data_IF_175734604825
#
_entry.id   IF_175734604825
#
_cell.length_a   1.000
_cell.length_b   1.000
_cell.length_c   1.000
_cell.angle_alpha   90.00
_cell.angle_beta   90.00
_cell.angle_gamma   90.00
#
_symmetry.space_group_name_H-M   'P 1'
#
loop_
_entity.id
_entity.type
_entity.pdbx_description
1 polymer ?
#
# COMPACT_ATOMS: atom_id res chain seq x y z
N UNK A 1 -33.68 8.49 -49.94
CA UNK A 1 -32.43 9.28 -49.13
C UNK A 1 -33.41 9.17 -47.49
N UNK A 2 -34.42 9.92 -47.28
CA UNK A 2 -35.28 9.44 -46.21
C UNK A 2 -35.52 7.71 -45.34
N UNK A 3 -35.99 7.34 -46.44
CA UNK A 3 -35.43 5.97 -45.68
C UNK A 3 -34.56 5.33 -45.10
N UNK A 4 -33.31 5.71 -45.55
CA UNK A 4 -31.64 5.54 -45.36
C UNK A 4 -31.12 5.80 -44.22
N UNK A 5 -31.69 7.09 -44.10
CA UNK A 5 -31.52 7.59 -42.38
C UNK A 5 -32.61 7.42 -41.55
N UNK A 6 -33.53 6.84 -41.43
CA UNK A 6 -34.36 5.88 -41.26
C UNK A 6 -33.80 4.61 -40.29
N UNK A 7 -33.34 3.55 -41.44
CA UNK A 7 -32.34 2.86 -41.16
C UNK A 7 -31.16 2.71 -40.03
N UNK A 8 -30.37 3.81 -40.76
CA UNK A 8 -29.57 4.76 -39.86
C UNK A 8 -29.70 4.77 -38.41
N UNK A 9 -30.90 5.57 -38.17
CA UNK A 9 -31.30 5.92 -36.57
C UNK A 9 -31.67 4.46 -35.90
N UNK A 10 -32.34 3.78 -36.86
CA UNK A 10 -32.58 1.97 -36.29
C UNK A 10 -31.27 1.47 -35.90
N UNK A 11 -30.11 1.41 -36.40
CA UNK A 11 -29.06 0.52 -36.68
C UNK A 11 -28.61 1.18 -35.12
N UNK A 12 -28.24 2.63 -35.09
CA UNK A 12 -27.91 3.02 -34.28
C UNK A 12 -28.67 2.45 -32.60
N UNK A 13 -27.61 2.16 -32.12
CA UNK A 13 -28.06 1.61 -30.40
C UNK A 13 -28.88 2.70 -30.15
N UNK A 14 -29.81 2.22 -29.92
CA UNK A 14 -30.77 3.44 -28.68
C UNK A 14 -29.81 3.97 -27.74
N UNK A 15 -30.44 5.49 -27.65
CA UNK A 15 -29.13 6.04 -26.67
C UNK A 15 -28.83 5.38 -25.21
N UNK A 16 -29.94 5.43 -24.74
CA UNK A 16 -30.28 4.54 -23.10
C UNK A 16 -29.62 3.38 -23.46
N UNK A 17 -29.74 2.50 -24.34
CA UNK A 17 -28.44 1.03 -24.82
C UNK A 17 -27.58 1.25 -25.05
N UNK A 18 -26.77 2.55 -25.10
CA UNK A 18 -25.59 3.11 -25.48
C UNK A 18 -24.74 3.08 -24.60
N UNK A 19 -25.95 4.36 -23.96
CA UNK A 19 -25.57 4.84 -22.55
C UNK A 19 -25.15 3.68 -21.30
N UNK A 20 -26.14 2.16 -21.41
CA UNK A 20 -25.66 1.66 -20.54
C UNK A 20 -24.85 0.71 -20.44
N UNK A 21 -24.96 0.74 -21.97
CA UNK A 21 -23.36 -0.28 -22.39
C UNK A 21 -22.19 0.26 -22.08
N UNK A 22 -22.14 1.67 -22.05
CA UNK A 22 -20.75 2.26 -21.63
C UNK A 22 -20.76 2.07 -19.92
N UNK A 23 -21.66 2.62 -19.63
CA UNK A 23 -21.59 2.79 -18.12
C UNK A 23 -21.29 1.41 -17.43
N UNK A 24 -21.54 0.54 -17.74
CA UNK A 24 -21.53 -1.44 -17.30
C UNK A 24 -20.05 -1.41 -17.80
N UNK A 25 -19.81 -1.32 -18.92
CA UNK A 25 -18.26 -1.27 -19.12
C UNK A 25 -17.10 -0.77 -18.63
N UNK A 26 -17.62 0.48 -18.42
CA UNK A 26 -17.13 1.81 -17.55
C UNK A 26 -16.99 0.94 -15.82
N UNK A 27 -18.27 0.83 -14.78
CA UNK A 27 -17.99 -0.20 -13.99
C UNK A 27 -17.33 -1.45 -13.54
N UNK A 28 -17.26 -2.21 -15.01
CA UNK A 28 -16.56 -3.37 -14.78
C UNK A 28 -15.24 -3.10 -14.86
N UNK A 29 -14.51 -2.10 -15.38
CA UNK A 29 -13.47 -1.50 -15.84
C UNK A 29 -13.00 -1.17 -14.54
N UNK A 30 -13.13 -0.38 -13.84
CA UNK A 30 -13.27 -0.02 -12.52
C UNK A 30 -13.11 -1.13 -11.65
N UNK A 31 -13.75 -1.84 -11.87
CA UNK A 31 -13.91 -2.96 -10.32
C UNK A 31 -12.47 -3.86 -10.73
N UNK A 32 -12.25 -3.92 -11.87
CA UNK A 32 -10.93 -4.88 -11.84
C UNK A 32 -9.53 -4.40 -11.96
N UNK A 33 -9.74 -2.81 -12.64
CA UNK A 33 -9.00 -1.74 -12.13
C UNK A 33 -8.33 -1.86 -10.50
N UNK A 34 -9.41 -1.83 -9.53
CA UNK A 34 -9.47 -1.72 -8.24
C UNK A 34 -8.73 -2.87 -7.60
N UNK A 35 -9.44 -4.16 -8.31
CA UNK A 35 -9.09 -5.47 -7.73
C UNK A 35 -7.56 -5.85 -7.81
N UNK A 36 -7.07 -5.31 -9.24
CA UNK A 36 -5.38 -5.67 -9.68
C UNK A 36 -4.97 -5.02 -8.47
N UNK A 37 -5.11 -3.36 -8.28
CA UNK A 37 -4.15 -2.99 -7.39
C UNK A 37 -4.18 -3.10 -5.48
N UNK A 38 -5.74 -3.45 -5.61
CA UNK A 38 -5.42 -4.28 -4.12
C UNK A 38 -4.87 -5.56 -3.88
N UNK A 39 -5.42 -6.36 -4.87
CA UNK A 39 -4.16 -7.57 -4.80
C UNK A 39 -2.50 -7.45 -4.86
N UNK A 40 -1.89 -6.48 -5.60
CA UNK A 40 -0.64 -5.86 -5.96
C UNK A 40 -0.25 -5.28 -4.57
N UNK A 41 -1.01 -4.45 -3.67
CA UNK A 41 -0.52 -3.53 -2.85
C UNK A 41 -0.91 -4.62 -1.56
N UNK A 42 -1.75 -6.13 -1.36
CA UNK A 42 -1.47 -6.81 -0.57
C UNK A 42 -0.12 -7.73 -0.71
N UNK A 43 0.37 -8.15 -2.05
CA UNK A 43 2.05 -8.79 -2.10
C UNK A 43 2.56 -8.11 -1.62
N UNK A 44 2.76 -6.94 -1.68
CA UNK A 44 4.04 -5.62 -1.78
C UNK A 44 4.16 -5.67 -0.19
N UNK A 45 2.71 -5.31 0.60
CA UNK A 45 2.59 -5.17 2.04
C UNK A 45 3.25 -6.39 2.44
N UNK A 46 3.04 -7.53 2.47
CA UNK A 46 3.16 -8.81 2.48
C UNK A 46 4.58 -9.28 2.34
N UNK A 47 5.42 -9.00 1.43
CA UNK A 47 6.92 -9.35 1.22
C UNK A 47 7.30 -8.39 2.03
N UNK A 48 7.28 -7.04 2.58
CA UNK A 48 7.66 -6.39 3.44
C UNK A 48 7.54 -6.91 4.64
N UNK A 49 6.46 -7.06 5.10
CA UNK A 49 6.09 -7.58 6.72
C UNK A 49 6.93 -9.40 6.66
N UNK A 50 6.84 -9.87 5.78
CA UNK A 50 7.73 -11.29 5.49
C UNK A 50 9.12 -11.14 5.70
N UNK A 51 9.87 -10.25 5.05
CA UNK A 51 10.90 -10.11 5.17
C UNK A 51 11.60 -9.71 6.17
N UNK A 52 11.10 -8.91 7.21
CA UNK A 52 11.24 -8.29 7.96
C UNK A 52 11.15 -8.98 9.31
N UNK A 53 10.11 -9.65 9.64
CA UNK A 53 9.38 -10.65 10.52
C UNK A 53 10.52 -11.91 10.01
N UNK A 54 11.15 -12.15 9.30
CA UNK A 54 12.10 -13.30 8.58
C UNK A 54 13.33 -13.28 8.91
N UNK A 55 14.10 -12.00 9.04
CA UNK A 55 14.79 -11.35 9.52
C UNK A 55 15.41 -11.43 10.93
N UNK A 56 14.35 -11.03 11.57
CA UNK A 56 14.05 -11.10 12.92
C UNK A 56 13.80 -12.59 13.62
N UNK A 57 13.15 -13.11 13.05
CA UNK A 57 13.11 -14.57 13.71
C UNK A 57 14.52 -15.04 13.19
N UNK A 58 15.16 -14.82 12.16
CA UNK A 58 16.58 -15.74 11.87
C UNK A 58 17.48 -15.47 13.03
N UNK A 59 17.96 -13.63 13.28
CA UNK A 59 18.60 -12.96 13.82
C UNK A 59 18.88 -13.83 14.98
N UNK A 60 16.88 -14.12 16.36
CA UNK A 60 16.80 -14.33 17.75
C UNK A 60 17.32 -15.77 17.53
N UNK A 61 16.96 -17.00 16.65
CA UNK A 61 17.30 -17.78 16.82
C UNK A 61 18.84 -18.27 16.67
N UNK A 62 19.65 -17.33 16.11
CA UNK A 62 21.02 -17.60 16.42
C UNK A 62 21.34 -16.89 17.47
N UNK A 63 20.78 -16.13 18.30
CA UNK A 63 21.03 -15.90 19.55
C UNK A 63 20.79 -16.69 20.47
N UNK A 64 19.98 -17.49 20.14
CA UNK A 64 19.34 -18.56 21.40
C UNK A 64 20.36 -19.57 21.19
N UNK A 65 20.76 -20.12 19.76
CA UNK A 65 21.50 -21.08 19.44
C UNK A 65 23.02 -21.10 19.81
N UNK A 66 23.65 -19.80 20.94
CA UNK A 66 25.18 -19.43 21.29
C UNK A 66 24.82 -19.04 22.62
N UNK A 67 23.84 -19.56 23.48
CA UNK A 67 23.49 -19.09 24.70
C UNK A 67 23.27 -20.25 25.76
N UNK A 68 23.84 -21.47 25.18
CA UNK A 68 23.66 -22.89 26.18
C UNK A 68 24.84 -22.96 27.40
N UNK A 69 26.22 -22.01 27.22
CA UNK A 69 27.44 -22.80 28.02
C UNK A 69 27.16 -21.86 29.43
N UNK A 70 28.26 -22.12 30.37
CA UNK A 70 28.29 -21.38 31.87
C UNK A 70 29.20 -19.86 31.22
N UNK A 71 29.57 -19.63 30.43
CA UNK A 71 30.57 -18.21 29.90
C UNK A 71 28.89 -17.95 28.65
N UNK A 72 27.84 -18.07 28.61
CA UNK A 72 26.93 -17.66 27.62
C UNK A 72 26.54 -16.19 27.60
N UNK A 73 26.35 -15.93 29.16
CA UNK A 73 25.64 -14.88 29.99
C UNK A 73 26.86 -13.85 28.98
N UNK A 74 28.32 -13.74 29.01
CA UNK A 74 29.08 -12.97 28.56
C UNK A 74 29.15 -12.46 27.30
N UNK A 75 29.05 -13.95 26.47
CA UNK A 75 28.91 -14.06 24.65
C UNK A 75 28.18 -13.68 23.90
N UNK A 76 26.76 -13.83 25.13
CA UNK A 76 25.66 -13.36 24.49
C UNK A 76 25.38 -12.12 24.74
N UNK A 77 25.80 -11.08 25.64
CA UNK A 77 26.36 -9.73 25.64
C UNK A 77 26.74 -9.08 24.90
N UNK A 78 27.86 -9.67 24.86
CA UNK A 78 28.78 -8.74 23.47
C UNK A 78 28.30 -9.14 21.88
N UNK A 79 27.46 -10.69 21.51
CA UNK A 79 27.02 -10.83 20.36
C UNK A 79 25.53 -9.59 20.20
N UNK A 80 24.58 -9.42 21.19
CA UNK A 80 23.58 -8.92 21.35
C UNK A 80 24.19 -7.37 20.90
N UNK A 81 25.61 -6.99 21.44
CA UNK A 81 25.67 -5.43 20.73
C UNK A 81 25.82 -5.35 19.71
N UNK A 82 26.38 -6.31 18.90
CA UNK A 82 26.84 -6.33 17.41
C UNK A 82 25.48 -6.50 16.51
N UNK A 83 24.36 -7.35 17.20
CA UNK A 83 23.03 -7.08 16.01
C UNK A 83 22.66 -6.27 16.68
N UNK A 84 22.72 -5.32 17.53
CA UNK A 84 21.92 -4.46 18.10
C UNK A 84 21.02 -3.70 17.06
N UNK A 85 22.03 -2.60 16.05
CA UNK A 85 21.88 -1.93 15.15
C UNK A 85 21.10 -2.22 14.19
N UNK A 86 21.19 -3.78 13.23
CA UNK A 86 20.41 -4.61 12.51
C UNK A 86 19.17 -4.92 13.31
N UNK A 87 19.10 -5.26 14.40
CA UNK A 87 17.77 -5.39 14.99
C UNK A 87 16.82 -4.27 14.92
N UNK A 88 17.41 -2.82 15.15
CA UNK A 88 16.73 -2.08 15.29
C UNK A 88 16.02 -1.77 13.81
N UNK A 89 16.84 -1.39 12.66
CA UNK A 89 16.35 -1.78 11.21
C UNK A 89 14.84 -2.60 10.63
N UNK A 90 15.56 -3.65 11.09
CA UNK A 90 14.53 -4.69 10.97
C UNK A 90 13.28 -4.54 11.85
N UNK A 91 13.21 -3.74 13.10
CA UNK A 91 12.05 -3.73 13.65
C UNK A 91 11.15 -2.60 13.32
N UNK A 92 11.94 -0.93 12.81
CA UNK A 92 11.29 0.28 12.31
C UNK A 92 10.94 -0.25 10.68
N UNK A 93 11.52 -0.71 9.89
CA UNK A 93 10.98 -1.48 8.86
C UNK A 93 9.54 -2.05 9.00
N UNK A 94 9.51 -2.74 10.04
CA UNK A 94 7.84 -3.59 10.14
C UNK A 94 7.16 -2.49 10.53
N UNK A 95 7.19 -1.54 11.62
CA UNK A 95 6.46 -0.96 11.54
C UNK A 95 6.16 0.43 10.68
N UNK A 96 7.22 0.32 9.84
CA UNK A 96 7.01 1.57 8.73
C UNK A 96 6.23 0.80 7.79
N UNK A 97 6.17 -0.67 7.21
CA UNK A 97 5.64 -1.22 7.14
C UNK A 97 3.40 -1.65 6.99
N UNK A 98 3.66 -1.73 8.56
CA UNK A 98 2.50 -1.43 8.89
C UNK A 98 1.99 -0.23 8.47
N UNK A 99 2.86 0.69 9.00
CA UNK A 99 2.49 2.40 8.73
C UNK A 99 1.89 2.55 7.24
N UNK A 100 2.48 1.73 6.62
CA UNK A 100 2.22 1.97 4.86
C UNK A 100 0.59 1.47 4.68
N UNK A 101 0.36 0.13 5.15
CA UNK A 101 -1.13 -0.31 4.85
C UNK A 101 -1.90 0.53 5.72
N UNK A 102 -1.98 0.91 7.12
CA UNK A 102 -2.59 1.91 7.61
C UNK A 102 -3.17 2.75 6.89
N UNK A 103 -1.69 3.47 6.60
CA UNK A 103 -2.13 5.34 5.48
C UNK A 103 -2.94 4.63 4.11
N UNK A 104 -2.64 3.40 3.50
CA UNK A 104 -3.46 3.04 2.32
C UNK A 104 -5.51 2.77 2.86
N UNK A 105 -5.05 2.05 4.40
CA UNK A 105 -6.64 1.78 4.39
C UNK A 105 -7.40 3.25 5.20
N UNK A 106 -6.60 4.05 5.31
CA UNK A 106 -7.13 5.85 5.14
C UNK A 106 -7.75 6.12 4.29
N UNK A 107 -6.97 6.12 3.07
CA UNK A 107 -6.69 6.70 1.83
C UNK A 107 -7.95 6.36 1.59
N UNK A 108 -8.15 4.93 1.59
CA UNK A 108 -9.17 4.16 0.91
C UNK A 108 -10.88 4.72 1.85
N UNK A 109 -10.73 5.05 3.19
CA UNK A 109 -11.86 5.20 3.89
C UNK A 109 -12.52 6.60 3.45
N UNK A 110 -11.33 7.62 3.23
CA UNK A 110 -12.19 8.78 2.94
C UNK A 110 -12.25 8.72 1.21
N UNK A 111 -11.45 8.13 0.70
CA UNK A 111 -12.31 8.02 -0.94
C UNK A 111 -13.47 7.64 -1.05
N UNK A 112 -14.23 6.36 -0.37
CA UNK A 112 -15.13 6.10 -0.05
C UNK A 112 -16.13 7.02 0.67
N UNK A 113 -15.75 7.84 1.98
CA UNK A 113 -16.57 9.08 2.45
C UNK A 113 -16.92 9.76 1.32
N UNK A 114 -15.87 10.37 0.59
CA UNK A 114 -16.19 11.17 -0.78
C UNK A 114 -16.84 10.79 -1.95
N UNK A 115 -17.32 9.57 -1.89
CA UNK A 115 -18.12 9.08 -3.36
C UNK A 115 -19.11 9.35 -2.10
N UNK A 116 -19.72 8.94 -1.19
CA UNK A 116 -20.65 8.83 -0.42
C UNK A 116 -21.22 10.11 -0.66
N UNK A 117 -20.75 11.27 -0.16
CA UNK A 117 -20.86 12.41 0.05
C UNK A 117 -21.25 13.22 -1.54
N UNK A 118 -20.35 12.96 -2.39
CA UNK A 118 -20.80 13.16 -4.41
C UNK A 118 -21.97 12.78 -4.86
N UNK A 119 -22.12 11.08 -4.59
CA UNK A 119 -23.34 10.23 -5.07
C UNK A 119 -24.59 10.14 -4.40
N UNK A 120 -25.37 11.87 -4.16
CA UNK A 120 -26.74 11.87 -4.05
C UNK A 120 -27.32 11.21 -4.47
N UNK A 121 -28.79 10.71 -3.69
CA UNK A 121 -30.11 9.69 -4.30
C UNK A 121 -30.78 11.39 -5.04
N UNK A 122 -30.79 12.16 -4.64
CA UNK A 122 -31.44 13.53 -4.96
C UNK A 122 -30.96 14.03 -6.79
N UNK A 123 -30.04 13.13 -7.15
CA UNK A 123 -29.47 13.62 -8.87
C UNK A 123 -30.30 12.41 -9.61
N UNK A 124 -30.94 11.41 -9.17
CA UNK A 124 -31.79 10.49 -9.58
C UNK A 124 -32.93 11.01 -10.20
N UNK A 125 -33.68 12.66 -9.72
CA UNK A 125 -34.99 12.72 -9.83
C UNK A 125 -35.10 14.24 -10.46
N UNK A 126 -33.74 15.17 -9.22
CA UNK A 126 -33.69 16.80 -9.32
C UNK A 126 -32.10 16.75 -10.68
N UNK A 127 -32.32 17.65 -11.72
CA UNK A 127 -31.42 17.62 -12.58
C UNK A 127 -30.66 18.79 -12.05
N UNK A 128 -30.66 19.68 -11.03
CA UNK A 128 -30.54 21.03 -10.60
C UNK A 128 -28.90 20.49 -9.79
N UNK A 129 -29.57 19.07 -8.91
CA UNK A 129 -28.36 18.72 -7.95
C UNK A 129 -27.65 17.91 -8.42
N UNK A 130 -26.31 18.39 -8.68
CA UNK A 130 -25.62 17.52 -9.65
C UNK A 130 -24.53 17.30 -8.26
N UNK A 131 -23.04 16.74 -8.53
CA UNK A 131 -22.00 16.07 -7.50
C UNK A 131 -21.65 17.06 -6.49
N UNK A 132 -21.93 16.52 -5.47
CA UNK A 132 -21.83 17.41 -4.35
C UNK A 132 -19.77 17.43 -4.46
N UNK A 133 -19.57 18.50 -2.89
CA UNK A 133 -18.56 18.65 -3.04
C UNK A 133 -17.46 17.53 -2.47
N UNK A 134 -16.39 17.16 -2.54
CA UNK A 134 -15.31 16.61 -2.04
C UNK A 134 -15.29 17.19 0.02
N UNK A 135 -15.37 15.91 1.18
CA UNK A 135 -15.06 16.49 2.06
C UNK A 135 -13.42 16.51 2.47
N UNK A 136 -12.77 15.37 1.89
CA UNK A 136 -11.23 14.66 2.53
C UNK A 136 -10.21 15.38 1.16
N UNK A 137 -10.16 16.34 0.43
CA UNK A 137 -9.37 16.74 -0.43
C UNK A 137 -7.43 16.57 -0.11
N UNK A 138 -7.09 17.20 1.70
CA UNK A 138 -5.96 17.02 1.26
C UNK A 138 -5.08 16.19 2.05
N UNK A 139 -6.63 15.44 3.01
CA UNK A 139 -5.81 14.49 3.47
C UNK A 139 -5.96 12.56 2.42
N UNK A 140 -6.31 12.82 1.67
CA UNK A 140 -6.22 11.98 0.27
C UNK A 140 -4.47 12.32 -0.17
N UNK A 141 -4.48 13.13 -0.15
CA UNK A 141 -2.85 13.32 -0.74
C UNK A 141 -1.91 13.12 0.28
N UNK A 142 -2.36 13.76 1.69
CA UNK A 142 -1.19 13.47 3.01
C UNK A 142 -1.29 11.67 3.03
N UNK A 143 -2.07 10.84 3.05
CA UNK A 143 -2.64 9.55 3.19
C UNK A 143 -1.74 8.58 2.07
N UNK A 144 -2.09 9.11 0.71
CA UNK A 144 -1.39 8.50 -0.74
C UNK A 144 0.29 8.96 -0.31
N UNK A 145 0.56 10.17 -0.03
CA UNK A 145 2.07 10.10 -0.32
C UNK A 145 2.76 9.35 1.32
N UNK A 146 1.94 9.45 2.22
CA UNK A 146 2.33 8.66 3.77
C UNK A 146 2.86 7.46 3.41
N UNK A 147 1.40 6.36 2.35
CA UNK A 147 1.98 5.45 2.66
C UNK A 147 2.85 4.91 1.41
N UNK A 148 3.20 5.75 0.52
CA UNK A 148 4.53 5.65 -0.60
C UNK A 148 5.62 5.49 0.12
N UNK A 149 6.02 6.74 0.84
CA UNK A 149 7.13 7.13 2.06
C UNK A 149 7.47 6.21 2.84
N UNK A 150 6.00 6.02 3.79
CA UNK A 150 6.71 4.59 4.75
C UNK A 150 6.44 2.90 3.60
N UNK A 151 6.53 3.08 2.88
CA UNK A 151 6.96 1.26 2.37
C UNK A 151 7.92 1.63 1.67
N UNK A 152 8.73 2.94 0.99
CA UNK A 152 9.76 2.86 0.49
C UNK A 152 10.82 2.46 1.78
N UNK A 153 10.76 3.56 2.73
CA UNK A 153 11.68 3.78 3.90
C UNK A 153 11.82 2.04 4.26
N UNK A 154 10.61 1.43 4.33
CA UNK A 154 10.57 0.38 5.09
C UNK A 154 11.50 -1.06 4.21
N UNK A 155 11.61 -0.53 2.79
CA UNK A 155 12.12 -1.33 2.00
C UNK A 155 14.01 -0.51 2.42
N UNK A 156 14.14 0.62 2.22
CA UNK A 156 15.42 0.90 2.68
C UNK A 156 15.94 0.39 4.08
N UNK A 157 15.37 0.45 4.86
CA UNK A 157 15.93 -0.35 6.56
C UNK A 157 15.57 -1.50 6.15
N UNK A 158 15.44 -2.65 4.75
CA UNK A 158 16.27 -3.90 4.48
C UNK A 158 17.80 -3.81 4.05
N UNK A 159 17.73 -2.94 3.44
CA UNK A 159 19.11 -2.77 3.03
C UNK A 159 19.96 -2.21 3.93
N UNK A 160 19.68 -1.15 5.20
CA UNK A 160 20.24 -0.64 6.06
C UNK A 160 20.80 -1.96 6.76
N UNK A 161 19.87 -3.19 6.94
CA UNK A 161 19.99 -3.83 8.32
C UNK A 161 20.87 -4.87 7.43
N UNK A 162 20.71 -5.21 6.18
CA UNK A 162 21.52 -6.16 5.85
C UNK A 162 23.24 -5.80 5.39
N UNK A 163 23.17 -4.65 5.05
CA UNK A 163 24.39 -3.74 5.00
C UNK A 163 24.99 -3.54 6.45
N UNK A 164 24.69 -3.12 7.55
CA UNK A 164 24.90 -3.25 8.70
C UNK A 164 25.22 -4.91 9.23
N UNK A 165 24.99 -5.87 8.99
CA UNK A 165 25.06 -7.20 9.29
C UNK A 165 26.09 -7.83 8.69
N UNK A 166 26.84 -7.30 7.71
CA UNK A 166 27.68 -7.94 6.08
C UNK A 166 28.85 -6.78 6.84
N UNK A 167 28.54 -5.85 7.22
CA UNK A 167 30.08 -4.67 7.32
C UNK A 167 30.36 -4.37 8.76
N UNK A 168 29.77 -4.65 9.62
CA UNK A 168 29.73 -3.96 11.43
C UNK A 168 29.41 -3.01 11.49
N UNK A 169 29.79 -1.92 10.70
CA UNK A 169 29.79 -0.35 11.11
C UNK A 169 29.65 0.20 9.89
N UNK A 170 28.19 0.28 9.15
CA UNK A 170 28.09 0.53 7.63
C UNK A 170 28.43 2.08 7.89
N UNK A 171 28.40 3.15 8.79
CA UNK A 171 28.83 3.81 8.31
C UNK A 171 29.80 4.71 8.25
N UNK A 172 31.33 3.69 8.78
CA UNK A 172 32.41 3.79 8.10
C UNK A 172 32.67 3.13 6.75
N UNK A 173 31.74 2.15 6.36
CA UNK A 173 31.89 1.66 4.79
C UNK A 173 31.32 2.94 3.62
N UNK A 174 30.51 3.64 3.99
CA UNK A 174 29.57 4.60 3.53
C UNK A 174 30.42 5.90 3.39
N UNK A 175 31.16 6.21 4.21
CA UNK A 175 32.24 7.52 4.13
C UNK A 175 33.89 7.85 3.93
N UNK A 176 34.36 6.07 3.22
CA UNK A 176 35.55 5.96 2.89
C UNK A 176 35.08 5.88 1.73
#
# INVERSE_FOLDING_TARGET
>A
MAEDENLRRQMMIDRDAAALAVYTDLKESQRATFQIAAEWGRWLIGSLVLIHSGALFGMFSLLNSNGGGANAQQSTMNVLQEFRLPVWFFVAGLLLALSAGLFAWLNWSMHSANYMAQARYDMLWNSEKWVGDTQHHRGLDLTHAGSITSGLLSAACIVGGAATILNGDFLAALFK
#
